data_IF_930342078350
#
_entry.id   IF_930342078350
#
_cell.length_a   1.000
_cell.length_b   1.000
_cell.length_c   1.000
_cell.angle_alpha   90.00
_cell.angle_beta   90.00
_cell.angle_gamma   90.00
#
_symmetry.space_group_name_H-M   'P 1'
#
loop_
_entity.id
_entity.type
_entity.pdbx_description
1 polymer ?
#
# COMPACT_ATOMS: atom_id res chain seq x y z
N UNK A 1 3.70 -3.09 30.95
CA UNK A 1 3.08 -3.97 29.64
C UNK A 1 4.21 -4.59 28.80
N UNK A 2 4.18 -5.64 29.02
CA UNK A 2 4.86 -6.84 28.14
C UNK A 2 4.87 -8.17 28.42
N UNK A 3 3.86 -8.59 29.72
CA UNK A 3 3.67 -10.02 30.46
C UNK A 3 3.42 -10.80 29.24
N UNK A 4 2.97 -10.74 28.50
CA UNK A 4 2.54 -11.98 27.13
C UNK A 4 4.08 -12.35 26.98
N UNK A 5 4.76 -11.51 26.17
CA UNK A 5 6.66 -11.68 26.09
C UNK A 5 7.49 -12.32 26.98
N UNK A 6 6.65 -12.44 28.05
CA UNK A 6 7.67 -13.14 29.08
C UNK A 6 7.57 -14.77 29.63
N UNK A 7 6.39 -14.87 28.56
CA UNK A 7 5.84 -16.81 28.86
C UNK A 7 6.72 -17.26 27.85
N UNK A 8 8.13 -17.91 28.70
CA UNK A 8 8.56 -18.99 27.68
C UNK A 8 8.00 -19.74 26.88
N UNK A 9 8.51 -20.20 25.80
CA UNK A 9 8.22 -20.62 24.79
C UNK A 9 6.66 -20.42 23.23
N UNK A 10 6.40 -19.06 23.55
CA UNK A 10 5.61 -18.20 23.08
C UNK A 10 6.16 -16.96 22.28
N UNK A 11 5.27 -17.09 20.77
CA UNK A 11 5.94 -16.13 19.68
C UNK A 11 5.64 -14.85 20.73
N UNK A 12 7.34 -14.00 20.12
CA UNK A 12 6.63 -12.40 20.49
C UNK A 12 5.66 -11.56 19.63
N UNK A 13 4.86 -11.03 20.14
CA UNK A 13 3.96 -9.91 19.90
C UNK A 13 4.46 -8.82 19.76
N UNK A 14 4.81 -7.90 18.68
CA UNK A 14 4.62 -6.14 19.05
C UNK A 14 3.41 -5.58 20.28
N UNK A 15 3.78 -5.39 21.01
CA UNK A 15 2.47 -4.65 21.60
C UNK A 15 2.76 -3.13 21.48
N UNK A 16 3.07 -2.43 20.72
CA UNK A 16 2.76 -1.72 20.20
C UNK A 16 1.68 -1.29 19.17
N UNK A 17 0.38 -0.88 20.18
CA UNK A 17 -0.39 -0.64 19.06
C UNK A 17 -0.60 0.67 17.79
N UNK A 18 0.24 1.87 18.41
CA UNK A 18 0.71 2.62 17.12
C UNK A 18 1.08 2.51 15.96
N UNK A 19 2.41 1.84 16.44
CA UNK A 19 3.19 0.92 15.22
C UNK A 19 2.28 -0.07 14.61
N UNK A 20 1.23 -1.05 15.28
CA UNK A 20 0.97 -1.89 14.40
C UNK A 20 0.37 -1.48 13.40
N UNK A 21 -1.08 -0.03 13.97
CA UNK A 21 -1.77 0.26 13.58
C UNK A 21 -1.50 1.35 12.02
N UNK A 22 -0.48 1.96 12.26
CA UNK A 22 0.39 2.72 10.85
C UNK A 22 1.04 1.75 10.33
N UNK A 23 1.60 0.58 10.55
CA UNK A 23 2.08 -0.13 9.31
C UNK A 23 0.96 -0.78 8.57
N UNK A 24 0.12 -1.47 9.43
CA UNK A 24 -1.06 -1.94 8.24
C UNK A 24 -2.16 -0.79 7.64
N UNK A 25 -2.32 0.62 8.09
CA UNK A 25 -2.66 1.55 7.19
C UNK A 25 -1.83 1.60 6.62
N UNK A 26 -0.45 1.68 6.39
CA UNK A 26 0.42 1.76 5.61
C UNK A 26 0.39 0.82 4.58
N UNK A 27 0.35 -0.13 4.71
CA UNK A 27 -0.13 -1.88 3.80
C UNK A 27 -1.29 -1.36 2.97
N UNK A 28 -2.56 -0.76 3.55
CA UNK A 28 -3.62 -0.88 3.18
C UNK A 28 -3.63 -0.07 2.01
N UNK A 29 -2.99 1.47 2.46
CA UNK A 29 -2.68 2.47 0.99
C UNK A 29 -1.81 2.19 0.08
N UNK A 30 -0.98 1.38 0.22
CA UNK A 30 -0.15 1.08 -0.77
C UNK A 30 -0.78 0.52 -1.71
N UNK A 31 -1.45 -0.75 -1.17
CA UNK A 31 -2.51 -1.93 -1.90
C UNK A 31 -3.23 -1.42 -2.55
N UNK A 32 -3.96 -0.28 -2.23
CA UNK A 32 -5.17 0.93 -2.97
C UNK A 32 -4.40 1.50 -4.05
N UNK A 33 -3.06 2.10 -4.17
CA UNK A 33 -1.86 2.72 -4.98
C UNK A 33 -1.53 2.09 -6.40
N UNK A 34 -1.24 0.58 -5.97
CA UNK A 34 -1.39 -0.31 -6.42
C UNK A 34 -2.24 -1.10 -7.30
N UNK A 35 -3.11 -1.07 -6.83
CA UNK A 35 -4.54 -1.37 -7.78
C UNK A 35 -5.06 0.09 -8.97
N UNK A 36 -4.67 1.25 -8.77
CA UNK A 36 -4.86 2.30 -9.31
C UNK A 36 -4.11 2.48 -10.37
N UNK A 37 -2.54 2.20 -10.26
CA UNK A 37 -1.55 2.40 -11.15
C UNK A 37 -1.81 1.11 -12.03
N UNK A 38 -1.90 -0.09 -11.78
CA UNK A 38 -2.94 -0.88 -12.34
C UNK A 38 -3.27 -0.36 -13.64
N UNK A 39 -4.81 0.60 -13.18
CA UNK A 39 -5.67 0.75 -14.40
C UNK A 39 -5.05 1.71 -14.93
N UNK A 40 -4.83 2.59 -14.63
CA UNK A 40 -3.90 3.94 -15.30
C UNK A 40 -3.01 3.07 -16.73
N UNK A 41 -2.06 1.83 -15.83
CA UNK A 41 -1.54 1.46 -16.83
C UNK A 41 -1.88 0.69 -18.18
N UNK A 42 -2.96 -0.11 -17.79
CA UNK A 42 -4.25 -0.98 -18.81
C UNK A 42 -5.13 0.10 -19.18
N UNK A 43 -5.53 0.87 -19.06
CA UNK A 43 -6.68 1.40 -19.41
C UNK A 43 -6.15 2.91 -19.60
N UNK A 44 -6.55 3.37 -21.04
CA UNK A 44 -6.55 4.63 -21.44
C UNK A 44 -7.31 6.01 -20.87
N UNK A 45 -8.54 5.32 -20.77
CA UNK A 45 -9.81 5.96 -20.41
C UNK A 45 -9.06 6.24 -18.82
N UNK A 46 -8.57 6.06 -18.34
CA UNK A 46 -8.02 6.33 -16.86
C UNK A 46 -7.08 7.33 -17.03
N UNK A 47 -6.46 7.81 -17.72
CA UNK A 47 -5.39 8.73 -17.92
C UNK A 47 -5.70 10.01 -18.25
N UNK A 48 -6.97 10.49 -17.26
CA UNK A 48 -7.52 11.64 -17.26
C UNK A 48 -6.56 13.36 -17.65
N UNK A 49 -5.38 13.21 -16.77
CA UNK A 49 -4.83 14.10 -16.09
C UNK A 49 -3.58 14.36 -17.33
N UNK A 50 -3.70 15.67 -17.44
CA UNK A 50 -2.51 16.01 -18.87
C UNK A 50 -1.19 15.44 -18.61
N UNK A 51 -0.51 15.41 -17.26
CA UNK A 51 0.70 14.40 -17.05
C UNK A 51 0.66 13.03 -17.35
N UNK A 52 -0.69 12.43 -17.01
CA UNK A 52 -0.73 11.05 -17.65
C UNK A 52 -0.99 10.85 -18.81
N UNK A 53 -1.36 11.52 -19.77
CA UNK A 53 -1.54 11.44 -21.14
C UNK A 53 0.01 11.56 -21.43
N UNK A 54 0.68 12.95 -20.79
CA UNK A 54 2.36 12.60 -21.55
C UNK A 54 3.41 11.58 -21.42
N UNK A 55 2.85 11.18 -20.20
CA UNK A 55 3.68 9.99 -19.36
C UNK A 55 3.47 8.82 -20.63
N UNK A 56 2.46 8.64 -20.55
CA UNK A 56 2.02 7.40 -21.98
C UNK A 56 1.95 7.48 -23.02
N UNK A 57 1.96 8.76 -23.86
CA UNK A 57 2.15 9.27 -24.70
C UNK A 57 2.62 8.11 -25.67
N UNK A 58 3.68 7.83 -25.54
CA UNK A 58 4.69 6.38 -26.48
C UNK A 58 3.50 5.21 -26.69
N UNK A 59 2.67 4.67 -25.38
CA UNK A 59 1.88 3.63 -25.61
C UNK A 59 0.62 3.65 -25.63
N UNK A 60 0.26 4.86 -26.21
CA UNK A 60 -1.06 5.28 -26.99
C UNK A 60 -1.72 5.37 -28.00
N UNK A 61 -0.27 5.66 -28.89
CA UNK A 61 -0.27 5.79 -29.89
C UNK A 61 -0.67 4.68 -30.58
#
# INVERSE_FOLDING_TARGET
VNAYNKIPLVTKVNNDLSDYVTNEALKGLFSKIAEEEKNIRKNKGARTSELLKKVFAKQDK
#
